data_IF_174725781240
#
_entry.id   IF_174725781240
#
_cell.length_a   1.000
_cell.length_b   1.000
_cell.length_c   1.000
_cell.angle_alpha   90.00
_cell.angle_beta   90.00
_cell.angle_gamma   90.00
#
_symmetry.space_group_name_H-M   'P 1'
#
loop_
_entity.id
_entity.type
_entity.pdbx_description
1 polymer ?
#
# COMPACT_ATOMS: atom_id res chain seq x y z
N UNK A 1 7.56 -23.56 -3.76
CA UNK A 1 8.48 -22.78 -3.64
C UNK A 1 8.29 -21.45 -3.13
N UNK A 2 8.87 -20.78 -3.05
CA UNK A 2 8.73 -19.42 -2.09
C UNK A 2 8.92 -18.39 -3.02
N UNK A 3 9.12 -16.63 -2.54
CA UNK A 3 9.06 -15.25 -3.05
C UNK A 3 10.73 -15.20 -3.44
N UNK A 4 11.59 -16.10 -2.65
CA UNK A 4 12.96 -16.24 -3.41
C UNK A 4 13.45 -16.79 -4.44
N UNK A 5 12.79 -18.09 -4.23
CA UNK A 5 13.12 -18.85 -5.71
C UNK A 5 12.74 -18.90 -6.63
N UNK A 6 11.09 -17.93 -6.46
CA UNK A 6 10.60 -17.56 -7.68
C UNK A 6 11.44 -15.77 -7.93
N UNK A 7 11.91 -15.48 -7.78
CA UNK A 7 12.74 -13.88 -7.72
C UNK A 7 13.82 -14.41 -8.44
N UNK A 8 14.37 -15.31 -8.00
CA UNK A 8 16.11 -15.58 -8.68
C UNK A 8 16.13 -16.41 -9.69
N UNK A 9 14.97 -17.43 -10.24
CA UNK A 9 14.45 -17.89 -11.41
C UNK A 9 14.13 -16.85 -12.70
N UNK A 10 13.24 -15.36 -12.16
CA UNK A 10 12.52 -14.55 -13.10
C UNK A 10 13.99 -13.47 -13.21
N UNK A 11 14.54 -13.30 -12.27
CA UNK A 11 15.68 -11.72 -12.47
C UNK A 11 16.46 -11.92 -12.12
N UNK A 12 17.33 -13.39 -12.21
CA UNK A 12 18.68 -13.69 -11.79
C UNK A 12 19.12 -13.28 -10.02
N UNK A 13 20.11 -13.99 -9.09
CA UNK A 13 20.74 -13.65 -7.82
C UNK A 13 21.11 -11.91 -7.59
N UNK A 14 21.81 -11.56 -8.48
CA UNK A 14 22.94 -10.50 -8.09
C UNK A 14 21.23 -9.19 -8.01
N UNK A 15 20.42 -9.00 -8.98
CA UNK A 15 19.42 -8.11 -8.98
C UNK A 15 18.27 -8.10 -8.04
N UNK A 16 18.08 -9.63 -7.41
CA UNK A 16 17.41 -9.94 -6.44
C UNK A 16 17.81 -9.62 -4.87
N UNK A 17 18.99 -10.02 -5.15
CA UNK A 17 19.89 -9.74 -3.45
C UNK A 17 20.08 -8.16 -3.53
N UNK A 18 20.02 -7.27 -4.57
CA UNK A 18 20.23 -5.81 -4.59
C UNK A 18 18.84 -4.60 -4.48
N UNK A 19 18.29 -5.73 -5.27
CA UNK A 19 16.69 -4.26 -5.50
C UNK A 19 15.70 -5.43 -4.37
N UNK A 20 15.34 -6.20 -4.76
CA UNK A 20 14.37 -7.08 -4.15
C UNK A 20 14.03 -7.44 -2.52
N UNK A 21 14.89 -7.97 -2.16
CA UNK A 21 15.53 -8.64 -1.25
C UNK A 21 15.43 -7.87 0.20
N UNK A 22 15.97 -6.90 0.54
CA UNK A 22 16.00 -6.02 1.50
C UNK A 22 14.71 -5.13 1.49
N UNK A 23 14.27 -4.51 0.31
CA UNK A 23 12.50 -4.07 0.41
C UNK A 23 11.93 -4.97 0.83
N UNK A 24 11.23 -5.95 -0.07
CA UNK A 24 10.33 -6.83 0.37
C UNK A 24 10.65 -7.39 1.79
N UNK A 25 11.32 -7.87 2.40
CA UNK A 25 11.45 -8.45 4.05
C UNK A 25 11.20 -7.45 5.08
N UNK A 26 11.70 -6.20 4.28
CA UNK A 26 11.18 -4.82 5.15
C UNK A 26 9.71 -4.72 5.29
N UNK A 27 9.19 -4.71 4.26
CA UNK A 27 7.96 -4.50 3.75
C UNK A 27 7.00 -5.69 4.54
N UNK A 28 7.58 -7.21 4.64
CA UNK A 28 6.53 -7.77 5.22
C UNK A 28 6.72 -8.29 6.30
N UNK A 29 7.90 -7.84 6.98
CA UNK A 29 8.34 -8.15 8.27
C UNK A 29 8.91 -10.12 8.39
N UNK A 30 9.13 -10.45 7.57
CA UNK A 30 9.10 -11.87 7.30
C UNK A 30 10.80 -11.95 6.17
N UNK A 31 11.02 -13.02 6.14
CA UNK A 31 12.12 -13.96 5.28
C UNK A 31 11.46 -13.89 3.64
N UNK A 32 12.10 -13.93 3.19
CA UNK A 32 12.20 -13.53 1.42
C UNK A 32 11.75 -14.94 1.40
N UNK A 33 12.06 -16.18 2.21
CA UNK A 33 12.06 -17.69 1.94
C UNK A 33 10.36 -18.52 2.61
N UNK A 34 9.77 -17.18 3.16
CA UNK A 34 8.75 -17.67 3.94
C UNK A 34 7.46 -16.90 2.96
N UNK A 35 7.69 -16.13 2.25
CA UNK A 35 6.54 -15.39 1.68
C UNK A 35 6.42 -15.81 0.30
N UNK A 36 4.71 -16.16 0.31
CA UNK A 36 4.42 -16.56 -1.39
C UNK A 36 4.73 -16.25 -2.33
N UNK A 37 5.13 -17.05 -3.34
CA UNK A 37 6.01 -16.82 -4.91
C UNK A 37 5.02 -15.70 -5.69
N UNK A 38 3.27 -15.28 -5.30
CA UNK A 38 2.68 -14.55 -5.80
C UNK A 38 3.14 -13.20 -6.07
N UNK A 39 3.95 -12.56 -4.61
CA UNK A 39 4.06 -11.62 -4.20
C UNK A 39 5.35 -10.84 -5.97
N UNK A 40 6.37 -11.15 -5.88
CA UNK A 40 7.17 -11.15 -7.11
C UNK A 40 6.39 -10.99 -8.45
N UNK A 41 5.53 -12.26 -8.56
CA UNK A 41 5.08 -11.97 -10.03
C UNK A 41 4.15 -10.88 -10.57
N UNK A 42 3.94 -9.75 -9.51
CA UNK A 42 3.35 -8.68 -10.11
C UNK A 42 4.25 -7.69 -10.46
N UNK A 43 5.85 -8.07 -10.62
CA UNK A 43 6.88 -7.36 -11.09
C UNK A 43 6.91 -7.35 -12.37
N UNK A 44 6.70 -6.46 -13.31
CA UNK A 44 6.63 -5.86 -14.73
C UNK A 44 8.03 -6.63 -15.46
N UNK A 45 8.89 -7.79 -15.45
CA UNK A 45 10.27 -8.01 -16.20
C UNK A 45 10.05 -8.06 -17.09
N UNK A 46 10.87 -7.09 -17.84
CA UNK A 46 10.33 -6.84 -19.57
C UNK A 46 12.30 -6.82 -20.31
N UNK A 47 12.45 -7.15 -20.83
CA UNK A 47 13.68 -6.91 -21.70
C UNK A 47 13.57 -5.91 -23.05
N UNK A 48 12.90 -4.73 -22.87
CA UNK A 48 12.77 -3.91 -23.72
C UNK A 48 13.11 -2.41 -22.70
N UNK A 49 13.50 -1.34 -23.25
CA UNK A 49 13.29 -0.30 -22.65
C UNK A 49 12.04 0.37 -22.39
N UNK A 50 11.63 -0.07 -21.35
CA UNK A 50 10.26 -0.01 -21.04
C UNK A 50 10.10 0.45 -19.75
N UNK A 51 10.22 1.73 -19.64
CA UNK A 51 9.86 2.30 -17.72
C UNK A 51 8.75 1.75 -17.29
N UNK A 52 7.93 1.92 -17.86
CA UNK A 52 6.22 1.65 -17.12
C UNK A 52 6.00 0.70 -16.15
N UNK A 53 5.71 0.82 -14.96
CA UNK A 53 5.41 0.13 -14.03
C UNK A 53 4.14 -1.04 -14.44
N UNK A 54 2.98 -0.16 -14.77
CA UNK A 54 1.67 -0.54 -15.51
C UNK A 54 1.97 -0.94 -17.31
N UNK A 55 1.28 -1.58 -17.48
CA UNK A 55 0.72 -1.85 -18.85
C UNK A 55 -0.33 -0.91 -19.68
N UNK A 56 -1.26 -0.09 -18.55
CA UNK A 56 -2.17 1.01 -19.73
C UNK A 56 -1.77 1.83 -19.84
N UNK A 57 -2.81 1.88 -21.41
CA UNK A 57 -2.57 3.05 -21.84
C UNK A 57 -2.80 4.82 -20.86
N UNK A 58 -3.40 5.00 -20.31
CA UNK A 58 -3.17 6.17 -19.84
C UNK A 58 -3.08 5.85 -18.47
N UNK A 59 -2.42 6.68 -17.81
CA UNK A 59 -2.01 6.86 -16.42
C UNK A 59 -1.32 8.12 -16.51
N UNK A 60 -2.13 8.83 -14.89
CA UNK A 60 -1.69 10.00 -14.09
C UNK A 60 -2.05 9.80 -12.81
N UNK A 61 -2.14 11.34 -12.48
CA UNK A 61 -2.64 11.68 -11.39
C UNK A 61 -3.74 12.93 -11.80
N UNK A 62 -4.90 12.46 -10.72
CA UNK A 62 -5.91 13.92 -10.98
C UNK A 62 -5.08 15.20 -10.98
N UNK A 63 -5.69 16.10 -11.89
CA UNK A 63 -5.29 17.92 -11.50
C UNK A 63 -6.23 17.63 -10.01
N UNK A 64 -6.10 18.68 -9.43
CA UNK A 64 -6.94 18.88 -8.05
C UNK A 64 -6.93 17.51 -7.16
N UNK A 65 -6.16 17.13 -7.31
CA UNK A 65 -6.50 15.38 -6.69
C UNK A 65 -7.49 14.55 -6.47
N UNK A 66 -7.27 13.09 -5.79
CA UNK A 66 -8.05 12.53 -5.77
C UNK A 66 -9.42 12.74 -5.09
N UNK A 67 -9.90 13.51 -4.47
CA UNK A 67 -11.04 13.45 -3.95
C UNK A 67 -11.89 14.24 -4.76
N UNK A 68 -11.07 15.01 -5.60
CA UNK A 68 -12.56 15.58 -7.16
C UNK A 68 -12.78 14.04 -7.93
N UNK A 69 -12.25 13.12 -7.91
CA UNK A 69 -12.61 11.88 -8.96
C UNK A 69 -13.88 11.54 -7.90
N UNK A 70 -13.44 11.23 -6.57
CA UNK A 70 -14.36 10.85 -5.85
C UNK A 70 -15.81 11.87 -5.55
N UNK A 71 -15.74 13.03 -5.62
CA UNK A 71 -16.87 13.92 -5.34
C UNK A 71 -17.40 13.75 -6.50
N UNK A 72 -17.19 13.70 -7.97
CA UNK A 72 -17.62 13.21 -9.22
C UNK A 72 -18.56 12.46 -9.29
N UNK A 73 -17.93 10.99 -8.57
CA UNK A 73 -18.62 9.98 -8.85
C UNK A 73 -19.73 9.80 -7.55
N UNK A 74 -20.06 10.44 -6.74
CA UNK A 74 -21.01 10.57 -5.41
C UNK A 74 -21.78 11.65 -5.77
N UNK A 75 -21.23 12.64 -6.97
CA UNK A 75 -22.76 13.98 -7.10
C UNK A 75 -23.81 13.82 -7.10
N UNK A 76 -24.48 12.99 -6.91
CA UNK A 76 -26.01 12.78 -7.30
C UNK A 76 -26.14 11.13 -6.39
N UNK A 77 -25.85 10.82 -5.13
CA UNK A 77 -25.35 9.91 -4.25
C UNK A 77 -25.66 10.48 -2.94
N UNK A 78 -26.81 10.00 -1.93
CA UNK A 78 -26.90 10.62 -0.58
C UNK A 78 -25.34 10.35 0.02
N UNK A 79 -24.53 11.09 0.31
CA UNK A 79 -23.16 10.42 1.69
C UNK A 79 -23.09 11.05 3.27
N UNK A 80 -22.97 10.55 3.73
CA UNK A 80 -22.86 10.46 5.24
C UNK A 80 -21.66 10.19 5.67
N UNK A 81 -21.18 11.22 6.35
CA UNK A 81 -19.62 11.26 6.63
C UNK A 81 -19.62 10.95 8.33
N UNK A 82 -18.37 10.76 8.79
CA UNK A 82 -18.25 10.67 10.57
C UNK A 82 -19.08 9.68 10.91
N UNK A 83 -20.24 8.28 10.14
CA UNK A 83 -20.99 7.55 11.01
C UNK A 83 -19.90 6.02 10.77
N UNK A 84 -20.06 5.81 11.76
CA UNK A 84 -19.45 3.84 12.53
C UNK A 84 -20.75 3.56 12.02
N UNK A 85 -20.23 1.97 11.68
CA UNK A 85 -20.99 1.59 10.89
C UNK A 85 -21.70 0.29 11.83
N UNK A 86 -20.95 0.36 12.52
CA UNK A 86 -20.80 -0.65 13.90
C UNK A 86 -21.88 -0.66 15.13
N UNK A 87 -22.01 0.88 15.08
CA UNK A 87 -22.38 1.85 16.25
C UNK A 87 -23.79 1.46 15.24
N UNK A 88 -24.02 1.85 14.48
CA UNK A 88 -25.08 2.49 13.27
C UNK A 88 -26.13 0.95 12.88
N UNK A 89 -25.30 0.18 13.04
CA UNK A 89 -25.39 -1.29 12.25
C UNK A 89 -27.06 -1.57 11.75
N UNK A 90 -27.97 -1.80 12.80
CA UNK A 90 -29.17 -2.06 12.90
C UNK A 90 -29.75 -1.27 11.69
N UNK A 91 -29.92 -0.04 11.70
CA UNK A 91 -30.14 1.18 11.15
C UNK A 91 -29.74 1.33 10.00
N UNK A 92 -28.86 1.19 9.74
CA UNK A 92 -27.71 0.82 8.43
C UNK A 92 -28.52 -0.14 7.71
N UNK A 93 -28.34 -1.43 7.88
CA UNK A 93 -28.97 -2.23 7.44
C UNK A 93 -29.95 -2.33 7.11
N UNK A 94 -31.23 -1.66 7.89
CA UNK A 94 -32.37 -1.77 7.45
C UNK A 94 -32.89 -0.74 6.42
N UNK A 95 -31.83 0.53 6.30
CA UNK A 95 -32.28 1.31 5.00
C UNK A 95 -31.85 1.07 3.83
N UNK A 96 -31.74 0.03 3.47
CA UNK A 96 -31.16 -0.51 2.39
C UNK A 96 -31.54 -1.93 1.86
N UNK A 97 -32.04 -2.26 0.72
CA UNK A 97 -31.79 -3.43 0.04
C UNK A 97 -31.37 -4.27 -0.32
N UNK A 98 -29.39 -3.71 -0.20
CA UNK A 98 -28.40 -4.70 0.37
C UNK A 98 -27.34 -3.63 0.50
N UNK A 99 -26.40 -3.91 1.26
CA UNK A 99 -25.14 -3.55 2.02
C UNK A 99 -24.08 -4.02 1.24
N UNK A 100 -23.13 -3.40 0.85
CA UNK A 100 -21.39 -3.49 0.28
C UNK A 100 -20.83 -3.06 1.70
N UNK A 101 -19.98 -3.67 2.58
CA UNK A 101 -19.20 -3.43 3.70
C UNK A 101 -17.85 -3.55 3.24
N UNK A 102 -17.31 -2.32 3.18
CA UNK A 102 -15.67 -2.82 2.35
C UNK A 102 -14.56 -2.42 3.18
N UNK A 103 -15.12 -2.13 4.92
CA UNK A 103 -14.29 -2.73 5.93
C UNK A 103 -13.62 -4.09 5.98
N UNK A 104 -13.08 -4.16 7.47
CA UNK A 104 -12.50 -5.78 7.59
C UNK A 104 -13.81 -6.29 8.29
N UNK A 105 -13.29 -7.46 6.84
CA UNK A 105 -14.77 -8.36 7.26
C UNK A 105 -14.52 -9.65 8.31
N UNK A 106 -13.36 -9.79 8.97
CA UNK A 106 -13.73 -10.11 10.52
C UNK A 106 -14.07 -9.67 11.66
N UNK A 107 -13.85 -7.95 11.42
CA UNK A 107 -14.78 -7.36 12.40
C UNK A 107 -16.23 -7.13 12.00
N UNK A 108 -16.50 -7.54 10.67
CA UNK A 108 -18.15 -7.45 10.32
C UNK A 108 -18.72 -8.95 10.87
N UNK A 109 -17.93 -9.90 11.14
CA UNK A 109 -18.33 -11.31 11.87
C UNK A 109 -17.92 -10.81 13.43
N UNK A 110 -17.79 -10.05 13.97
CA UNK A 110 -17.43 -9.49 15.31
C UNK A 110 -15.99 -10.86 15.50
N UNK A 111 -14.95 -11.14 14.58
CA UNK A 111 -14.06 -12.15 14.94
C UNK A 111 -14.21 -13.27 15.16
N UNK A 112 -15.68 -14.05 15.30
CA UNK A 112 -15.85 -15.08 15.20
C UNK A 112 -15.12 -16.38 15.04
N UNK A 113 -14.65 -16.30 13.50
CA UNK A 113 -13.75 -17.35 12.88
C UNK A 113 -12.66 -16.66 13.71
N UNK A 114 -11.90 -15.63 13.52
CA UNK A 114 -10.38 -15.65 13.89
C UNK A 114 -10.24 -14.04 13.78
N UNK A 115 -9.15 -13.58 13.81
CA UNK A 115 -8.72 -12.03 13.67
C UNK A 115 -7.79 -12.81 12.19
N UNK A 116 -7.95 -11.52 11.26
CA UNK A 116 -6.93 -11.58 10.10
C UNK A 116 -5.74 -11.15 10.25
N UNK A 117 -5.14 -11.36 9.82
CA UNK A 117 -3.50 -10.44 10.15
C UNK A 117 -3.21 -9.17 8.87
N UNK A 118 -2.83 -8.03 9.29
CA UNK A 118 -2.66 -7.17 8.33
C UNK A 118 -1.13 -6.52 8.80
N UNK A 119 -0.60 -5.83 7.56
CA UNK A 119 0.73 -5.45 7.81
C UNK A 119 0.02 -3.39 7.95
N UNK A 120 0.77 -2.84 8.37
CA UNK A 120 0.46 -1.47 8.93
C UNK A 120 1.63 -0.39 8.35
N UNK A 121 1.43 0.92 8.10
CA UNK A 121 2.45 1.52 7.74
C UNK A 121 2.61 3.37 9.02
N UNK A 122 3.81 3.70 9.08
CA UNK A 122 4.09 4.74 10.01
C UNK A 122 4.80 5.68 9.00
N UNK A 123 4.73 7.25 9.02
CA UNK A 123 5.11 7.84 8.48
C UNK A 123 5.60 8.70 9.64
N UNK A 124 6.52 9.40 8.90
CA UNK A 124 7.33 10.60 9.70
C UNK A 124 7.52 11.23 8.14
N UNK A 125 7.10 12.72 8.91
CA UNK A 125 7.13 13.80 8.17
C UNK A 125 7.89 15.02 8.39
N UNK A 126 8.60 15.20 7.27
CA UNK A 126 9.77 16.80 7.78
C UNK A 126 9.61 17.75 6.52
N UNK A 127 10.02 19.08 6.97
CA UNK A 127 9.81 20.10 5.79
C UNK A 127 11.05 20.74 6.44
N UNK A 128 12.03 20.26 4.66
CA UNK A 128 13.12 20.81 4.36
C UNK A 128 13.38 22.19 3.79
N UNK A 129 14.49 23.35 4.56
CA UNK A 129 14.56 24.37 3.34
C UNK A 129 15.33 24.02 2.56
N UNK A 130 14.87 23.52 1.54
CA UNK A 130 14.96 23.62 0.20
C UNK A 130 14.07 23.13 -0.87
N UNK A 131 14.62 23.81 -1.90
CA UNK A 131 13.84 22.95 -3.04
C UNK A 131 13.33 21.89 -3.83
N UNK A 132 14.46 20.82 -3.34
CA UNK A 132 14.70 19.71 -4.31
C UNK A 132 15.75 18.98 -3.56
N UNK A 133 14.66 17.78 -2.84
CA UNK A 133 15.37 16.36 -1.68
C UNK A 133 16.40 15.27 -2.84
N UNK A 134 15.82 15.17 -3.40
CA UNK A 134 15.50 13.64 -4.02
C UNK A 134 15.03 13.81 -5.67
N UNK A 135 14.89 14.74 -6.36
CA UNK A 135 14.27 15.12 -7.19
C UNK A 135 13.22 14.11 -8.26
N UNK A 136 12.79 13.39 -7.57
CA UNK A 136 11.22 12.33 -8.10
C UNK A 136 10.65 12.46 -6.66
N UNK A 137 9.62 12.06 -6.97
CA UNK A 137 8.21 11.80 -6.29
C UNK A 137 8.41 10.46 -5.45
N UNK A 138 8.55 9.41 -5.41
CA UNK A 138 8.84 8.44 -4.70
C UNK A 138 10.51 7.63 -4.79
N UNK A 139 11.55 7.68 -3.88
CA UNK A 139 12.14 6.38 -4.05
C UNK A 139 12.55 5.43 -2.98
N UNK A 140 12.13 4.09 -3.07
CA UNK A 140 12.51 3.36 -2.81
C UNK A 140 13.88 2.82 -1.80
N UNK A 141 14.25 2.30 -0.71
CA UNK A 141 15.27 2.04 -0.53
C UNK A 141 15.29 0.56 -0.29
N UNK A 142 16.24 0.14 -0.53
CA UNK A 142 16.01 -1.30 -0.80
C UNK A 142 17.53 -2.25 -0.25
N UNK A 143 17.75 -1.06 0.82
CA UNK A 143 19.37 -1.49 1.66
C UNK A 143 18.38 -2.25 3.15
N UNK A 144 19.01 -3.29 3.81
CA UNK A 144 18.36 -3.78 4.96
C UNK A 144 18.59 -2.76 6.44
N UNK A 145 19.96 -1.95 5.96
CA UNK A 145 20.11 -0.89 7.07
C UNK A 145 19.37 -0.11 7.11
N UNK A 146 18.91 0.27 6.18
CA UNK A 146 17.68 1.54 6.36
C UNK A 146 16.96 1.54 6.48
N UNK A 147 15.93 1.68 7.90
CA UNK A 147 14.97 0.79 8.48
C UNK A 147 13.41 1.82 7.49
N UNK A 148 13.63 2.55 7.13
CA UNK A 148 12.52 2.94 6.22
C UNK A 148 12.35 2.10 4.57
N UNK A 149 11.05 2.17 3.99
CA UNK A 149 10.83 1.40 3.13
C UNK A 149 11.04 1.81 1.47
N UNK A 150 10.79 3.69 2.06
CA UNK A 150 10.69 4.84 1.08
C UNK A 150 10.62 5.86 1.66
N UNK A 151 10.91 7.00 0.68
CA UNK A 151 11.35 8.71 1.07
C UNK A 151 9.98 8.92 -0.12
N UNK A 152 8.81 9.75 -0.02
CA UNK A 152 7.99 10.51 -0.82
C UNK A 152 8.49 11.90 -0.47
N UNK A 153 8.72 12.71 -1.76
CA UNK A 153 8.16 14.43 -1.86
C UNK A 153 7.66 14.56 -2.57
N UNK A 154 6.61 15.28 -1.72
CA UNK A 154 4.98 15.25 -2.61
C UNK A 154 4.90 16.12 -3.58
N UNK A 155 5.92 17.40 -3.62
CA UNK A 155 5.71 18.44 -4.62
C UNK A 155 6.25 18.27 -6.00
N UNK A 156 6.52 16.74 -6.11
CA UNK A 156 6.85 16.27 -7.39
C UNK A 156 5.84 15.73 -8.12
N UNK A 157 4.23 14.89 -7.22
CA UNK A 157 3.10 14.93 -7.86
C UNK A 157 2.33 16.28 -8.81
N UNK A 158 2.96 17.24 -8.15
CA UNK A 158 2.14 18.20 -9.17
C UNK A 158 3.10 19.05 -9.45
N UNK A 159 4.27 18.47 -10.15
CA UNK A 159 5.63 19.72 -10.17
C UNK A 159 5.61 21.00 -9.78
N UNK A 160 5.22 20.81 -8.25
CA UNK A 160 5.27 21.85 -7.88
C UNK A 160 6.72 22.86 -7.91
N UNK A 161 6.77 24.30 -7.49
CA UNK A 161 8.01 24.76 -7.40
C UNK A 161 8.24 25.92 -6.28
N UNK A 162 7.77 25.08 -5.41
CA UNK A 162 7.67 25.83 -3.95
C UNK A 162 9.28 25.81 -3.23
N UNK A 163 10.00 26.94 -2.61
CA UNK A 163 11.40 26.93 -2.30
C UNK A 163 11.66 25.56 -1.18
N UNK A 164 10.29 25.39 -0.15
CA UNK A 164 10.72 24.47 0.47
C UNK A 164 9.87 23.16 0.13
N UNK A 165 10.11 21.99 0.70
CA UNK A 165 10.05 20.91 0.30
C UNK A 165 9.52 20.26 1.51
N UNK A 166 8.57 19.07 0.91
CA UNK A 166 7.88 17.98 2.31
C UNK A 166 8.51 16.57 2.07
N UNK A 167 9.28 16.12 2.78
CA UNK A 167 9.25 14.78 2.65
C UNK A 167 8.94 13.38 3.86
N UNK A 168 8.53 12.72 3.02
CA UNK A 168 7.43 11.49 4.21
C UNK A 168 8.47 10.55 4.18
N UNK A 169 9.02 9.83 5.18
CA UNK A 169 9.75 8.74 5.51
C UNK A 169 8.71 7.75 6.11
N UNK A 170 8.38 6.61 4.60
CA UNK A 170 7.47 5.22 5.37
C UNK A 170 8.13 4.05 5.81
N UNK A 171 7.70 3.89 6.91
CA UNK A 171 8.28 2.52 7.54
C UNK A 171 6.67 1.43 7.64
N UNK A 172 7.38 0.29 7.03
CA UNK A 172 6.36 -0.82 6.95
C UNK A 172 6.80 -1.28 8.35
N UNK A 173 5.31 -1.65 9.58
CA UNK A 173 4.84 -2.19 10.72
C UNK A 173 4.07 -3.28 10.80
N UNK A 174 4.45 -3.75 12.36
CA UNK A 174 3.19 -4.80 12.41
C UNK A 174 1.99 -3.93 12.93
N UNK A 175 1.08 -4.94 12.35
CA UNK A 175 -0.32 -4.28 12.55
C UNK A 175 -0.73 -4.42 13.96
N UNK A 176 -1.91 -4.25 14.86
CA UNK A 176 -2.10 -3.96 15.83
C UNK A 176 -3.57 -3.64 15.90
N UNK A 177 -4.33 -3.90 16.36
CA UNK A 177 -6.07 -3.69 16.66
C UNK A 177 -6.42 -1.76 17.11
N UNK A 178 -6.50 -1.20 15.90
CA UNK A 178 -6.67 0.13 16.61
C UNK A 178 -5.67 0.83 15.57
N UNK A 179 -4.96 -0.13 14.84
CA UNK A 179 -3.80 0.74 13.84
C UNK A 179 -4.99 0.47 12.35
N UNK A 180 -4.28 0.97 11.18
CA UNK A 180 -4.78 1.19 9.98
C UNK A 180 -4.29 0.23 9.09
N UNK A 181 -5.42 -0.76 8.50
CA UNK A 181 -4.64 -1.84 8.21
C UNK A 181 -4.76 -2.08 6.47
N UNK A 182 -2.94 -1.31 6.72
CA UNK A 182 -2.86 -1.28 4.59
C UNK A 182 -2.80 -2.24 3.90
N UNK A 183 -2.27 -3.43 4.32
CA UNK A 183 -1.86 -4.77 3.83
C UNK A 183 -2.49 -5.98 4.56
N UNK A 184 -3.60 -6.88 3.40
CA UNK A 184 -3.73 -8.08 3.89
C UNK A 184 -2.89 -9.17 4.01
N UNK A 185 -2.38 -9.91 5.11
CA UNK A 185 -1.56 -11.18 5.00
C UNK A 185 -2.31 -12.20 4.55
N UNK A 186 -2.14 -12.57 2.93
CA UNK A 186 -2.54 -13.49 1.91
C UNK A 186 -1.65 -15.08 2.57
N UNK A 187 -1.68 -15.09 3.39
CA UNK A 187 -1.25 -16.89 3.77
C UNK A 187 -2.33 -17.77 3.67
N UNK A 188 -1.48 -19.10 4.13
CA UNK A 188 -2.64 -20.47 4.31
C UNK A 188 -3.37 -19.78 6.04
N UNK A 189 -2.49 -19.68 6.66
CA UNK A 189 -3.42 -19.52 8.08
C UNK A 189 -4.87 -18.14 8.03
N UNK A 190 -4.35 -17.39 6.99
CA UNK A 190 -5.09 -16.23 6.93
C UNK A 190 -6.27 -16.65 6.06
N UNK A 191 -5.55 -17.23 5.17
CA UNK A 191 -6.78 -17.89 4.07
C UNK A 191 -7.45 -18.57 4.66
N UNK A 192 -7.38 -19.54 5.85
CA UNK A 192 -8.21 -20.57 6.38
C UNK A 192 -9.49 -19.84 7.26
N UNK A 193 -8.93 -19.06 7.57
CA UNK A 193 -10.04 -18.23 8.70
C UNK A 193 -11.10 -17.25 7.80
N UNK A 194 -10.27 -16.89 6.69
CA UNK A 194 -11.45 -15.96 5.28
C UNK A 194 -12.17 -17.17 4.76
#
# INVERSE_FOLDING_TARGET
KNLEEQAIKLIGTDVYETLIKGYTEKQWGRSATELPPFIIKRLPVRFTFDNNYFNDRYQGIPIGGYNVIIENMLKDIEVELNVDFFENRKELEASAKKVVFTGMIDQYFDYKYGELEYRSLRFEHEVLDEDNFQGNAVVNYTEREVPYTRIIEHKHFEKGTQEKTVITREYSVDWKRGDEPYYPINDEKNNAIY
#
